data_IF_325890002577
#
_entry.id   IF_325890002577
#
_cell.length_a   1.000
_cell.length_b   1.000
_cell.length_c   1.000
_cell.angle_alpha   90.00
_cell.angle_beta   90.00
_cell.angle_gamma   90.00
#
_symmetry.space_group_name_H-M   'P 1'
#
loop_
_entity.id
_entity.type
_entity.pdbx_description
1 polymer ?
#
# COMPACT_ATOMS: atom_id res chain seq x y z
N UNK A 1 -24.45 72.00 33.23
CA UNK A 1 -25.41 72.13 32.20
C UNK A 1 -24.53 71.03 30.97
N UNK A 2 -24.65 70.01 30.40
CA UNK A 2 -24.10 68.77 29.72
C UNK A 2 -23.10 67.84 30.43
N UNK A 3 -23.37 66.77 30.39
CA UNK A 3 -23.12 65.34 30.50
C UNK A 3 -22.48 64.98 29.26
N UNK A 4 -21.60 64.62 29.20
CA UNK A 4 -20.57 64.04 27.92
C UNK A 4 -20.62 62.31 28.31
N UNK A 5 -21.52 61.09 27.53
CA UNK A 5 -21.00 60.01 28.32
C UNK A 5 -20.74 59.73 27.17
N UNK A 6 -19.71 58.77 27.00
CA UNK A 6 -19.06 57.62 25.73
C UNK A 6 -18.49 58.61 24.53
N UNK A 7 -17.01 57.86 24.59
CA UNK A 7 -16.60 56.97 23.61
C UNK A 7 -14.96 56.25 24.44
N UNK A 8 -14.90 55.17 24.87
CA UNK A 8 -14.38 53.93 25.11
C UNK A 8 -13.37 54.04 23.89
N UNK A 9 -12.18 54.12 24.85
CA UNK A 9 -11.35 52.74 24.82
C UNK A 9 -10.39 52.34 23.76
N UNK A 10 -9.52 52.59 23.52
CA UNK A 10 -8.17 51.61 22.70
C UNK A 10 -8.27 50.08 23.36
N UNK A 11 -8.48 48.89 22.16
CA UNK A 11 -7.66 47.73 22.67
C UNK A 11 -6.45 47.89 21.93
N UNK A 12 -6.19 46.74 22.75
CA UNK A 12 -4.43 46.41 23.11
C UNK A 12 -4.33 45.55 22.29
N UNK A 13 -2.90 45.12 21.38
CA UNK A 13 -2.39 44.46 20.26
C UNK A 13 -2.77 43.08 21.46
N UNK A 14 -3.34 42.33 20.94
CA UNK A 14 -2.92 40.50 21.36
C UNK A 14 -2.10 39.59 20.29
N UNK A 15 -1.45 38.97 20.13
CA UNK A 15 -0.63 38.47 19.72
C UNK A 15 -1.73 36.77 18.80
N UNK A 16 -1.30 36.92 17.47
CA UNK A 16 -1.50 35.56 16.99
C UNK A 16 -2.36 35.08 16.37
N UNK A 17 -2.80 35.41 15.32
CA UNK A 17 -3.27 34.38 14.43
C UNK A 17 -3.16 34.97 12.42
N UNK A 18 -2.00 34.43 12.62
CA UNK A 18 -1.65 34.24 11.35
C UNK A 18 -2.62 33.48 10.45
N UNK A 19 -3.10 34.33 9.82
CA UNK A 19 -4.13 33.66 8.24
C UNK A 19 -2.58 33.59 7.78
N UNK A 20 -2.59 31.89 7.46
CA UNK A 20 -1.72 30.90 6.69
C UNK A 20 -2.67 31.57 5.53
N UNK A 21 -2.22 32.27 4.30
CA UNK A 21 -2.53 31.98 2.81
C UNK A 21 -3.14 31.60 2.98
N UNK A 22 -4.06 31.02 2.02
CA UNK A 22 -4.23 29.51 1.15
C UNK A 22 -3.08 29.56 0.45
N UNK A 23 -2.60 28.67 0.54
CA UNK A 23 -1.28 27.93 -0.24
C UNK A 23 -2.37 28.73 -2.01
N UNK A 24 -1.43 29.00 -2.85
CA UNK A 24 -1.64 29.26 -3.91
C UNK A 24 -1.74 27.80 -4.91
N UNK A 25 -2.50 27.08 -4.47
CA UNK A 25 -3.09 26.20 -5.37
C UNK A 25 -3.27 26.03 -6.62
N UNK A 26 -2.25 26.12 -7.53
CA UNK A 26 -1.81 26.21 -8.70
C UNK A 26 -3.42 25.94 -9.42
N UNK A 27 -4.21 27.10 -10.29
CA UNK A 27 -5.33 26.50 -10.61
C UNK A 27 -5.47 25.40 -11.55
N UNK A 28 -4.45 25.42 -12.39
CA UNK A 28 -4.13 23.97 -13.56
C UNK A 28 -3.80 22.83 -12.63
N UNK A 29 -3.47 23.15 -11.49
CA UNK A 29 -3.42 21.34 -11.02
C UNK A 29 -4.92 21.25 -9.95
N UNK A 30 -5.89 21.75 -10.03
CA UNK A 30 -7.39 22.07 -9.67
C UNK A 30 -7.98 21.09 -10.09
N UNK A 31 -8.77 19.83 -9.88
CA UNK A 31 -9.26 19.32 -10.93
C UNK A 31 -10.99 19.98 -11.28
N UNK A 32 -10.68 20.30 -12.25
CA UNK A 32 -11.92 21.07 -13.07
C UNK A 32 -13.34 20.45 -12.60
N UNK A 33 -13.62 19.61 -12.10
CA UNK A 33 -14.83 18.72 -11.35
C UNK A 33 -14.71 18.90 -10.18
N UNK A 34 -15.97 19.33 -9.69
CA UNK A 34 -15.68 19.69 -7.76
C UNK A 34 -15.82 18.77 -7.32
N UNK A 35 -16.64 17.84 -7.60
CA UNK A 35 -16.67 16.67 -6.60
C UNK A 35 -15.36 15.55 -6.47
N UNK A 36 -14.53 15.85 -7.37
CA UNK A 36 -12.95 15.02 -7.66
C UNK A 36 -12.09 15.66 -6.73
N UNK A 37 -12.33 16.91 -6.99
CA UNK A 37 -11.54 18.11 -5.98
C UNK A 37 -11.68 17.65 -4.04
N UNK A 38 -12.73 17.47 -4.38
CA UNK A 38 -13.38 17.31 -2.68
C UNK A 38 -13.18 16.00 -2.13
N UNK A 39 -13.19 15.26 -3.08
CA UNK A 39 -12.84 13.63 -2.99
C UNK A 39 -11.27 13.46 -2.79
N UNK A 40 -9.99 14.08 -3.01
CA UNK A 40 -8.38 13.81 -3.32
C UNK A 40 -8.31 14.95 -2.78
N UNK A 41 -7.53 14.81 -1.82
CA UNK A 41 -6.46 16.22 -1.86
C UNK A 41 -4.89 16.52 -2.53
N UNK A 42 -4.62 17.65 -3.38
CA UNK A 42 -4.00 17.71 -4.34
C UNK A 42 -2.04 17.77 -3.53
N UNK A 43 -2.71 18.12 -2.38
CA UNK A 43 -0.83 18.13 -1.63
C UNK A 43 -0.71 16.99 -1.28
N UNK A 44 0.23 16.13 -1.00
CA UNK A 44 1.35 14.95 -1.07
C UNK A 44 1.59 15.67 0.48
N UNK A 45 1.48 14.62 1.30
CA UNK A 45 2.19 14.71 2.92
C UNK A 45 2.92 13.85 2.64
N UNK A 46 4.97 14.04 2.89
CA UNK A 46 5.97 13.37 2.81
C UNK A 46 6.23 12.51 4.27
N UNK A 47 5.27 13.30 5.45
CA UNK A 47 5.98 12.61 6.36
C UNK A 47 5.23 11.51 6.83
N UNK A 48 4.13 11.13 6.14
CA UNK A 48 3.65 9.89 6.29
C UNK A 48 3.91 8.75 6.30
N UNK A 49 4.65 7.43 7.08
CA UNK A 49 4.93 6.32 7.42
C UNK A 49 4.36 5.41 6.02
N UNK A 50 5.60 4.69 5.05
CA UNK A 50 5.28 3.63 4.38
C UNK A 50 5.78 2.52 3.99
N UNK A 51 6.98 2.82 5.13
CA UNK A 51 8.14 1.07 5.19
C UNK A 51 7.47 0.82 6.37
N UNK A 52 6.20 0.46 6.65
CA UNK A 52 5.96 -0.65 8.00
C UNK A 52 5.73 -1.81 8.00
N UNK A 53 5.78 -2.17 9.06
CA UNK A 53 5.44 -3.97 9.30
C UNK A 53 4.15 -4.63 8.80
N UNK A 54 2.87 -4.31 8.97
CA UNK A 54 1.78 -4.20 8.05
C UNK A 54 1.85 -3.99 7.14
N UNK A 55 2.37 -3.24 6.35
CA UNK A 55 2.59 -2.91 4.87
C UNK A 55 3.17 -4.14 3.82
N UNK A 56 4.59 -4.59 4.94
CA UNK A 56 5.11 -5.79 4.14
C UNK A 56 4.41 -7.22 4.36
N UNK A 57 3.90 -7.45 5.90
CA UNK A 57 3.58 -8.55 6.12
C UNK A 57 2.06 -8.96 4.99
N UNK A 58 1.37 -7.88 4.99
CA UNK A 58 0.47 -7.73 4.09
C UNK A 58 0.23 -8.15 2.04
N UNK A 59 0.89 -6.90 1.64
CA UNK A 59 1.77 -7.10 0.80
C UNK A 59 2.78 -8.27 0.10
N UNK A 60 3.30 -8.86 0.83
CA UNK A 60 3.94 -10.12 0.81
C UNK A 60 2.85 -11.14 0.86
N UNK A 61 2.40 -11.20 1.84
CA UNK A 61 1.54 -12.33 1.87
C UNK A 61 0.29 -12.44 0.73
N UNK A 62 -0.45 -11.52 0.54
CA UNK A 62 -1.11 -11.03 -0.60
C UNK A 62 -0.51 -11.31 -1.55
N UNK A 63 0.79 -11.33 -2.16
CA UNK A 63 1.57 -11.64 -3.45
C UNK A 63 1.38 -13.03 -3.40
N UNK A 64 2.02 -13.72 -2.31
CA UNK A 64 2.52 -15.24 -2.33
C UNK A 64 0.73 -15.84 -2.70
N UNK A 65 -0.39 -15.39 -1.79
CA UNK A 65 -1.32 -15.85 -1.48
C UNK A 65 -1.77 -16.29 -3.18
N UNK A 66 -1.98 -14.80 -3.93
CA UNK A 66 -2.51 -14.57 -4.82
C UNK A 66 -1.98 -15.16 -6.12
N UNK A 67 -0.81 -15.61 -6.00
CA UNK A 67 0.35 -16.56 -7.02
C UNK A 67 0.02 -17.56 -6.90
N UNK A 68 -0.17 -18.06 -5.65
CA UNK A 68 -0.65 -19.70 -5.10
C UNK A 68 -2.29 -20.34 -6.20
N UNK A 69 -2.94 -18.94 -5.41
CA UNK A 69 -4.66 -19.60 -5.86
C UNK A 69 -4.38 -18.99 -7.74
N UNK A 70 -4.26 -18.39 -8.37
CA UNK A 70 -3.85 -18.04 -9.65
C UNK A 70 -3.33 -19.55 -10.44
N UNK A 71 -2.17 -19.89 -10.14
CA UNK A 71 -1.93 -20.75 -10.15
C UNK A 71 -2.86 -22.16 -9.99
N UNK A 72 -3.34 -22.69 -9.33
CA UNK A 72 -3.59 -23.55 -8.98
C UNK A 72 -5.07 -23.98 -9.92
N UNK A 73 -5.87 -22.75 -9.41
CA UNK A 73 -7.04 -22.60 -10.67
C UNK A 73 -6.66 -22.97 -11.96
N UNK A 74 -5.53 -22.77 -12.37
CA UNK A 74 -5.04 -22.74 -13.29
C UNK A 74 -5.10 -24.14 -14.18
N UNK A 75 -5.05 -25.06 -13.21
CA UNK A 75 -4.97 -26.12 -13.50
C UNK A 75 -6.16 -27.17 -13.66
N UNK A 76 -7.35 -26.24 -13.05
CA UNK A 76 -8.81 -26.60 -13.57
C UNK A 76 -9.07 -26.69 -14.65
N UNK A 77 -10.39 -27.35 -15.08
CA UNK A 77 -10.87 -27.55 -16.20
C UNK A 77 -11.22 -26.24 -16.76
N UNK A 78 -12.16 -25.46 -16.05
CA UNK A 78 -12.14 -24.06 -15.48
C UNK A 78 -11.68 -23.17 -15.03
N UNK A 79 -10.85 -22.49 -15.58
CA UNK A 79 -10.25 -21.75 -14.65
C UNK A 79 -10.27 -20.34 -14.00
N UNK A 80 -10.49 -19.96 -12.90
CA UNK A 80 -10.92 -18.52 -12.32
C UNK A 80 -9.43 -17.92 -12.11
N UNK A 81 -9.37 -16.71 -12.35
CA UNK A 81 -8.81 -15.70 -12.10
C UNK A 81 -9.05 -15.11 -11.09
N UNK A 82 -8.05 -14.70 -9.93
CA UNK A 82 -8.77 -13.51 -8.87
C UNK A 82 -7.63 -12.93 -9.24
N UNK A 83 -8.21 -11.42 -9.43
CA UNK A 83 -7.69 -9.98 -9.65
C UNK A 83 -7.15 -9.57 -8.36
N UNK A 84 -5.77 -8.56 -9.02
CA UNK A 84 -5.66 -7.33 -7.37
C UNK A 84 -7.05 -7.18 -7.04
N UNK A 85 -7.76 -6.68 -7.17
CA UNK A 85 -8.81 -5.73 -6.84
C UNK A 85 -9.15 -6.64 -5.51
N UNK A 86 -9.41 -7.95 -6.15
CA UNK A 86 -10.04 -8.52 -3.99
C UNK A 86 -8.95 -8.38 -2.94
N UNK A 87 -7.97 -7.94 -3.66
CA UNK A 87 -6.60 -7.46 -2.21
C UNK A 87 -7.44 -7.13 -1.52
N UNK A 88 -7.33 -5.63 -2.91
CA UNK A 88 -7.22 -4.03 -2.77
C UNK A 88 -8.63 -3.97 -2.07
N UNK A 89 -9.30 -4.27 -2.01
CA UNK A 89 -10.93 -4.17 -1.17
C UNK A 89 -10.84 -5.00 0.57
N UNK A 90 -9.91 -6.07 0.71
CA UNK A 90 -9.84 -6.79 1.20
C UNK A 90 -9.06 -6.25 2.79
N UNK A 91 -7.75 -5.17 1.99
CA UNK A 91 -6.83 -5.04 2.42
C UNK A 91 -7.17 -3.45 3.70
N UNK A 92 -8.15 -2.68 3.02
CA UNK A 92 -8.69 -1.76 3.94
C UNK A 92 -9.38 -2.03 5.04
N UNK A 93 -10.08 -3.04 5.35
CA UNK A 93 -10.54 -3.46 6.69
C UNK A 93 -9.60 -3.80 7.54
N UNK A 94 -8.75 -5.05 7.10
CA UNK A 94 -7.68 -5.63 7.36
C UNK A 94 -7.03 -5.11 8.26
N UNK A 95 -6.21 -4.24 6.77
CA UNK A 95 -5.09 -2.87 7.91
C UNK A 95 -5.98 -1.88 8.56
N UNK A 96 -6.83 -1.24 8.45
CA UNK A 96 -7.36 -0.41 9.97
C UNK A 96 -7.67 -1.91 11.00
N UNK A 97 -7.58 -2.83 10.92
CA UNK A 97 -8.30 -3.33 11.96
C UNK A 97 -6.64 -4.14 12.70
N UNK A 98 -5.19 -4.45 11.79
CA UNK A 98 -4.48 -4.32 12.32
C UNK A 98 -3.70 -3.20 13.38
N UNK A 99 -4.12 -1.40 12.66
CA UNK A 99 -3.77 -0.66 12.97
C UNK A 99 -3.92 -0.11 14.37
N UNK A 100 -5.33 -0.78 14.81
CA UNK A 100 -6.04 -0.64 15.73
C UNK A 100 -5.73 -2.26 16.94
N UNK A 101 -4.88 -3.23 16.59
CA UNK A 101 -4.55 -4.15 16.86
C UNK A 101 -3.03 -4.14 17.45
N UNK A 102 -2.55 -4.20 16.29
CA UNK A 102 -1.02 -3.61 17.00
C UNK A 102 -0.25 -2.73 18.02
N UNK A 103 0.79 -3.33 18.87
CA UNK A 103 0.96 -2.47 20.03
C UNK A 103 1.59 -1.28 19.59
N UNK A 104 1.69 0.03 19.43
CA UNK A 104 2.49 1.14 19.61
C UNK A 104 3.87 1.44 20.58
N UNK A 105 4.14 0.15 20.67
CA UNK A 105 4.83 -0.41 21.93
C UNK A 105 6.39 0.11 20.80
N UNK A 106 7.70 1.03 20.92
CA UNK A 106 8.77 1.25 20.66
C UNK A 106 9.39 0.22 20.96
N UNK A 107 9.90 -0.29 19.91
CA UNK A 107 10.63 -1.45 20.22
C UNK A 107 12.38 -0.78 19.70
N UNK A 108 13.56 -0.68 20.34
CA UNK A 108 15.21 -0.45 20.24
C UNK A 108 15.52 -1.79 20.21
N UNK A 109 16.11 -1.88 18.49
CA UNK A 109 16.78 -3.22 18.58
C UNK A 109 18.23 -3.10 18.62
N UNK A 110 18.34 -3.87 19.56
CA UNK A 110 20.04 -3.90 19.94
C UNK A 110 20.92 -4.61 19.04
N UNK A 111 21.59 -3.21 18.58
CA UNK A 111 22.86 -3.46 17.32
C UNK A 111 22.28 -2.80 15.66
N UNK A 112 20.96 -1.86 16.35
CA UNK A 112 21.15 -1.07 14.65
C UNK A 112 21.23 0.07 15.09
N UNK A 113 21.44 0.76 16.21
CA UNK A 113 21.84 2.13 17.16
C UNK A 113 20.68 2.68 17.65
N UNK A 114 20.42 4.46 17.71
CA UNK A 114 20.00 4.49 18.33
C UNK A 114 17.90 4.67 17.53
N UNK A 115 17.97 3.43 16.77
CA UNK A 115 16.76 4.18 15.81
C UNK A 115 15.59 3.20 16.70
N UNK A 116 14.71 4.03 16.87
CA UNK A 116 13.17 3.80 17.30
C UNK A 116 12.69 2.91 16.64
N UNK A 117 11.95 1.45 16.53
CA UNK A 117 11.35 0.99 15.42
C UNK A 117 9.76 0.73 16.42
N UNK A 118 9.11 1.43 16.19
CA UNK A 118 7.44 0.88 16.53
C UNK A 118 6.81 -0.48 15.26
N UNK A 119 6.56 -0.92 15.71
CA UNK A 119 5.09 -1.70 14.46
C UNK A 119 4.17 -1.54 14.54
N UNK A 120 3.66 0.16 14.68
CA UNK A 120 2.71 0.26 14.40
C UNK A 120 2.55 1.61 14.62
N UNK A 121 3.35 2.70 14.01
CA UNK A 121 3.72 3.87 13.82
C UNK A 121 2.64 5.19 13.70
N UNK A 122 1.39 4.52 13.02
CA UNK A 122 0.33 5.67 12.78
C UNK A 122 -1.07 4.89 12.28
N UNK A 123 -1.56 5.29 12.04
CA UNK A 123 -3.20 4.97 11.04
C UNK A 123 -2.48 4.53 10.34
N UNK A 124 -3.66 3.65 9.50
CA UNK A 124 -3.75 3.05 8.41
C UNK A 124 -3.87 3.70 7.31
N UNK A 125 -2.70 3.90 6.34
CA UNK A 125 -2.40 4.77 5.57
C UNK A 125 -3.05 4.75 3.77
N UNK A 126 -3.20 5.60 3.30
CA UNK A 126 -3.20 5.20 1.65
C UNK A 126 -2.09 5.13 1.12
N UNK A 127 -0.78 5.45 1.40
CA UNK A 127 0.28 5.34 1.03
C UNK A 127 0.70 3.53 1.04
N UNK A 128 0.19 3.16 2.44
CA UNK A 128 0.42 1.71 2.37
C UNK A 128 -0.56 0.75 1.94
N UNK A 129 -1.78 1.30 1.70
CA UNK A 129 -2.59 0.46 1.03
C UNK A 129 -2.60 0.16 -0.38
N UNK A 130 -2.05 1.46 -1.52
CA UNK A 130 -1.48 1.28 -2.72
C UNK A 130 -0.01 0.84 -2.78
N UNK A 131 0.67 0.49 -1.85
CA UNK A 131 2.03 -0.72 -1.89
C UNK A 131 1.59 -1.59 -1.99
N UNK A 132 0.26 -2.00 -0.81
CA UNK A 132 -0.13 -3.81 -0.81
C UNK A 132 -0.29 -3.83 -1.97
N UNK A 133 -1.16 -3.25 -2.45
CA UNK A 133 -2.14 -3.21 -4.08
C UNK A 133 -1.09 -3.34 -5.37
N UNK A 134 0.05 -2.88 -5.14
CA UNK A 134 1.33 -2.87 -6.01
C UNK A 134 1.70 -4.65 -5.92
N UNK A 135 1.87 -4.77 -4.76
CA UNK A 135 2.56 -6.25 -4.08
C UNK A 135 1.62 -6.94 -4.79
N UNK A 136 0.02 -6.93 -4.61
CA UNK A 136 -0.87 -7.32 -5.27
C UNK A 136 -0.92 -7.93 -5.99
N UNK A 137 -0.52 -7.12 -7.12
CA UNK A 137 -0.55 -7.14 -9.04
C UNK A 137 0.44 -7.71 -9.53
N UNK A 138 1.81 -7.71 -8.21
CA UNK A 138 2.71 -8.41 -8.65
C UNK A 138 2.53 -10.08 -8.75
N UNK A 139 1.80 -10.57 -7.40
CA UNK A 139 1.01 -11.72 -7.06
C UNK A 139 0.13 -12.27 -8.31
N UNK A 140 -0.66 -11.67 -8.74
CA UNK A 140 -1.52 -11.85 -9.59
C UNK A 140 -1.26 -11.78 -11.20
N UNK A 141 0.17 -11.75 -11.26
CA UNK A 141 1.15 -11.69 -12.37
C UNK A 141 0.26 -10.75 -13.68
N UNK A 142 1.10 -9.52 -13.28
CA UNK A 142 1.12 -8.20 -14.39
C UNK A 142 1.10 -8.83 -15.36
N UNK A 143 -0.25 -8.36 -16.21
CA UNK A 143 -0.30 -8.81 -17.83
C UNK A 143 0.10 -9.63 -18.76
N UNK A 144 0.23 -10.86 -17.88
CA UNK A 144 0.70 -12.18 -18.49
C UNK A 144 0.57 -13.47 -18.11
N UNK A 145 -0.15 -13.93 -17.20
CA UNK A 145 -0.35 -15.15 -16.39
C UNK A 145 0.67 -15.59 -15.75
N UNK A 146 0.33 -16.91 -15.38
CA UNK A 146 1.48 -17.57 -14.24
C UNK A 146 2.80 -18.15 -15.75
N UNK A 147 3.76 -18.45 -13.99
CA UNK A 147 4.97 -18.69 -14.94
C UNK A 147 4.91 -20.12 -15.93
N UNK A 148 4.97 -19.63 -17.44
CA UNK A 148 5.00 -20.40 -18.37
C UNK A 148 6.11 -21.91 -17.86
N UNK A 149 7.23 -21.78 -17.69
CA UNK A 149 7.89 -23.40 -17.41
C UNK A 149 7.63 -23.81 -16.20
N UNK A 150 6.23 -23.53 -15.28
CA UNK A 150 5.89 -24.25 -14.67
C UNK A 150 4.83 -25.39 -15.49
N UNK A 151 4.56 -25.01 -16.31
CA UNK A 151 3.78 -25.81 -17.26
C UNK A 151 4.95 -26.91 -17.85
N UNK A 152 6.21 -26.63 -17.86
CA UNK A 152 7.03 -27.60 -18.62
C UNK A 152 7.88 -28.49 -17.71
N UNK A 153 7.82 -28.00 -16.24
CA UNK A 153 7.66 -28.66 -15.03
C UNK A 153 6.96 -29.67 -14.49
N UNK A 154 5.60 -29.19 -14.61
CA UNK A 154 4.63 -30.49 -14.39
C UNK A 154 4.41 -31.08 -15.28
N UNK A 155 4.51 -31.11 -16.69
CA UNK A 155 4.22 -32.16 -17.99
C UNK A 155 5.26 -33.06 -17.42
N UNK A 156 6.80 -32.40 -17.31
CA UNK A 156 7.83 -33.51 -17.04
C UNK A 156 7.92 -34.74 -16.25
N UNK A 157 6.86 -34.34 -14.53
CA UNK A 157 6.61 -34.76 -13.86
C UNK A 157 5.79 -35.74 -13.80
N UNK A 158 4.25 -34.94 -14.36
CA UNK A 158 3.18 -35.80 -15.09
C UNK A 158 3.20 -36.85 -15.62
N UNK A 159 3.31 -35.89 -16.94
CA UNK A 159 3.25 -37.11 -18.38
C UNK A 159 4.68 -37.77 -18.32
N UNK A 160 5.74 -37.36 -18.08
CA UNK A 160 7.03 -38.08 -18.49
C UNK A 160 7.63 -39.13 -17.53
N UNK A 161 6.85 -38.70 -16.19
CA UNK A 161 7.22 -39.86 -14.84
C UNK A 161 8.76 -39.64 -14.23
N UNK A 162 9.11 -38.49 -14.85
CA UNK A 162 11.28 -38.00 -14.63
C UNK A 162 11.29 -36.71 -13.51
N UNK A 163 12.25 -37.59 -12.62
CA UNK A 163 12.25 -37.06 -11.47
C UNK A 163 13.19 -35.56 -12.38
N UNK A 164 12.59 -34.07 -11.61
CA UNK A 164 13.50 -33.44 -11.68
C UNK A 164 13.86 -32.31 -10.67
N UNK A 165 15.63 -31.90 -10.73
CA UNK A 165 15.72 -31.27 -8.82
C UNK A 165 15.07 -30.36 -8.64
N UNK A 166 14.79 -29.72 -7.65
CA UNK A 166 14.13 -28.67 -6.91
C UNK A 166 14.98 -27.20 -8.03
N UNK A 167 16.04 -27.28 -7.59
CA UNK A 167 17.14 -26.05 -8.06
C UNK A 167 17.00 -26.14 -10.01
N UNK A 168 16.96 -27.06 -10.42
CA UNK A 168 16.95 -27.12 -11.94
C UNK A 168 16.18 -26.67 -12.26
N UNK A 169 14.54 -26.81 -11.67
CA UNK A 169 13.13 -26.73 -11.89
C UNK A 169 13.27 -24.92 -11.39
N UNK A 170 14.08 -24.79 -10.52
CA UNK A 170 13.44 -23.56 -9.48
C UNK A 170 14.52 -22.50 -10.63
N UNK A 171 15.92 -22.81 -11.27
CA UNK A 171 16.80 -22.01 -12.55
C UNK A 171 15.61 -22.35 -13.54
N UNK A 172 15.22 -23.19 -14.17
CA UNK A 172 14.64 -22.78 -15.17
C UNK A 172 13.28 -22.27 -15.66
N UNK A 173 12.84 -21.89 -13.99
CA UNK A 173 11.75 -20.93 -13.95
C UNK A 173 11.93 -19.81 -13.77
N UNK A 174 12.93 -19.17 -13.42
CA UNK A 174 13.71 -18.17 -13.08
C UNK A 174 13.81 -16.98 -14.73
N UNK A 175 14.61 -17.69 -15.55
CA UNK A 175 15.58 -17.64 -16.71
C UNK A 175 14.24 -17.52 -17.61
N UNK A 176 13.17 -18.04 -17.80
CA UNK A 176 12.22 -17.99 -18.73
C UNK A 176 11.40 -16.59 -18.30
N UNK A 177 11.23 -16.54 -16.74
CA UNK A 177 10.54 -15.11 -16.40
C UNK A 177 11.57 -13.41 -16.67
N UNK A 178 12.84 -13.86 -17.00
CA UNK A 178 13.71 -13.17 -17.40
C UNK A 178 13.90 -12.41 -18.84
N UNK A 179 13.61 -13.60 -19.55
CA UNK A 179 13.49 -13.29 -21.04
C UNK A 179 12.20 -12.48 -21.70
N UNK A 180 11.37 -12.55 -20.59
CA UNK A 180 9.88 -11.82 -20.80
C UNK A 180 9.69 -10.57 -21.44
#
# INVERSE_FOLDING_TARGET
MGSVEQIEAAPKLDDVKLKQEPDEDDESELSPIEEVRLTVPNTDDPSLPVWTFRMWFLGLFSCALLSFLNQFFGYRSEPLTITQITVQVATLPIGKFMASTLPTTTFRIPGFGSRQFSLNPGPFNMKEHVLITIFANAGAAFGGGTAYAVGIVTIIKAFYGRKISFVASWLLIITTQQVK
#
